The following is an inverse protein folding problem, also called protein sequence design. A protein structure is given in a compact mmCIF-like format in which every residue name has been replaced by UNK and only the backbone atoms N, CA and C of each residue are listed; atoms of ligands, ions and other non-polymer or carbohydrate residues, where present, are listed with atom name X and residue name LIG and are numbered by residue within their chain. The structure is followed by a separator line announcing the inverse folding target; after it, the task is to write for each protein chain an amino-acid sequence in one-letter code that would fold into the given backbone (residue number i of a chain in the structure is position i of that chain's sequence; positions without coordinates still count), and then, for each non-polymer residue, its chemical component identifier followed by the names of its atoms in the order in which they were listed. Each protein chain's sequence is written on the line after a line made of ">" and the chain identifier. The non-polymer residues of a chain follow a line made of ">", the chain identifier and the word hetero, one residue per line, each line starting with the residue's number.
data_IF_356048212333
#
_entry.id   IF_356048212333
#
_cell.length_a   1.000
_cell.length_b   1.000
_cell.length_c   1.000
_cell.angle_alpha   90.00
_cell.angle_beta   90.00
_cell.angle_gamma   90.00
#
_symmetry.space_group_name_H-M   'P 1'
#
loop_
_entity.id
_entity.type
_entity.pdbx_description
1 polymer ?
#
# COMPACT_ATOMS: atom_id res chain seq x y z
N UNK A 1 16.64 9.15 -4.18
CA UNK A 1 17.27 8.21 -3.64
C UNK A 1 17.68 8.16 -1.70
N UNK A 2 17.50 8.98 -1.40
CA UNK A 2 17.23 9.11 0.00
C UNK A 2 16.35 7.97 0.83
N UNK A 3 15.39 7.24 0.54
CA UNK A 3 14.46 6.27 1.09
C UNK A 3 15.54 4.87 1.08
N UNK A 4 16.43 4.78 -0.33
CA UNK A 4 16.71 3.99 -0.87
C UNK A 4 18.33 3.99 0.37
N UNK A 5 19.35 4.94 0.66
CA UNK A 5 20.14 5.14 1.43
C UNK A 5 19.42 4.99 2.66
N UNK A 6 18.22 5.14 3.47
CA UNK A 6 18.15 4.85 4.64
C UNK A 6 17.41 3.19 4.54
N UNK A 7 17.00 2.83 3.71
CA UNK A 7 16.97 1.13 3.64
C UNK A 7 18.42 0.24 3.96
N UNK A 8 19.39 1.32 4.36
CA UNK A 8 20.32 0.15 4.20
C UNK A 8 20.98 -0.05 2.79
N UNK A 9 20.48 0.77 1.29
CA UNK A 9 20.92 -0.06 -0.07
C UNK A 9 20.29 -0.92 -0.05
N UNK A 10 18.76 -1.17 0.18
CA UNK A 10 17.80 -2.33 0.18
C UNK A 10 17.02 -2.63 -1.01
N UNK A 11 15.97 -0.77 -0.67
CA UNK A 11 15.14 -0.69 -1.28
C UNK A 11 14.53 1.01 -1.20
N UNK A 12 14.78 1.38 -2.06
CA UNK A 12 14.12 2.90 -2.69
C UNK A 12 12.70 3.26 -3.19
N UNK A 13 12.40 1.94 -3.59
CA UNK A 13 11.11 2.48 -4.65
C UNK A 13 9.58 3.06 -3.84
N UNK A 14 9.15 3.67 -4.59
CA UNK A 14 7.69 4.24 -3.90
C UNK A 14 6.76 4.10 -5.19
N UNK A 15 5.34 3.34 -4.98
CA UNK A 15 4.53 3.17 -6.20
C UNK A 15 3.96 4.68 -6.27
N UNK A 16 3.69 4.87 -7.73
CA UNK A 16 3.18 5.76 -8.00
C UNK A 16 1.47 5.30 -7.85
N UNK A 17 0.48 6.31 -7.86
CA UNK A 17 -1.05 6.34 -8.05
C UNK A 17 -1.64 4.70 -7.77
N UNK A 18 -1.04 4.62 -6.39
CA UNK A 18 -2.40 3.32 -5.61
C UNK A 18 -3.68 2.84 -5.80
N UNK A 19 -4.23 2.24 -6.92
CA UNK A 19 -5.64 1.61 -6.82
C UNK A 19 -5.89 0.64 -5.54
N UNK A 20 -6.92 0.58 -5.80
CA UNK A 20 -8.04 -0.07 -5.25
C UNK A 20 -8.26 0.35 -3.98
N UNK A 21 -7.94 1.01 -3.62
CA UNK A 21 -8.80 2.14 -2.57
C UNK A 21 -7.01 1.62 -1.39
N UNK A 22 -5.84 1.59 -1.98
CA UNK A 22 -5.01 1.11 -1.18
C UNK A 22 -3.80 2.40 -0.96
N UNK A 23 -3.15 2.87 -0.04
CA UNK A 23 -2.39 3.80 0.03
C UNK A 23 -1.20 3.51 0.82
N UNK A 24 -0.02 4.25 0.61
CA UNK A 24 1.39 4.06 1.31
C UNK A 24 2.57 3.60 0.42
N UNK A 25 3.19 4.02 0.35
CA UNK A 25 4.70 3.37 0.06
C UNK A 25 4.71 2.38 -0.86
N UNK A 26 4.15 1.21 -0.34
CA UNK A 26 3.80 -0.34 -1.21
C UNK A 26 2.43 -0.70 -1.53
N UNK A 27 1.60 0.17 -1.69
CA UNK A 27 0.07 0.24 -1.19
C UNK A 27 -0.67 -1.05 -0.84
N UNK A 28 0.38 -0.97 0.63
CA UNK A 28 0.06 -2.03 1.43
C UNK A 28 -1.18 -1.32 2.85
N UNK A 29 -1.70 -0.81 2.84
CA UNK A 29 -2.83 -0.40 4.30
C UNK A 29 -3.63 0.52 3.18
N UNK A 30 -5.56 0.11 4.03
CA UNK A 30 -6.05 1.11 2.94
C UNK A 30 -5.99 2.03 3.34
N UNK A 31 -6.50 3.15 1.86
CA UNK A 31 -6.90 4.35 2.29
C UNK A 31 -8.00 4.90 3.32
N UNK A 32 -7.67 6.12 3.90
CA UNK A 32 -8.41 7.26 4.66
C UNK A 32 -10.08 6.67 4.03
N UNK A 33 -10.95 6.28 4.95
CA UNK A 33 -12.37 6.31 4.33
C UNK A 33 -12.51 5.03 3.94
N UNK A 34 -11.55 3.79 3.89
CA UNK A 34 -11.92 2.50 3.54
C UNK A 34 -11.47 1.69 4.42
N UNK A 35 -11.70 0.42 4.87
CA UNK A 35 -11.47 -0.16 6.03
C UNK A 35 -10.97 -1.52 5.38
N UNK A 36 -10.29 -2.86 5.87
CA UNK A 36 -9.50 -3.68 5.49
C UNK A 36 -10.58 -4.56 5.87
N UNK A 37 -10.49 -5.69 4.68
CA UNK A 37 -11.36 -6.77 4.62
C UNK A 37 -10.74 -8.30 4.84
N UNK A 38 -10.79 -8.44 6.36
CA UNK A 38 -9.78 -9.20 6.74
C UNK A 38 -9.78 -11.02 6.17
N UNK A 39 -11.00 -11.02 5.21
CA UNK A 39 -11.15 -12.32 4.34
C UNK A 39 -10.06 -12.63 2.94
N UNK A 40 -9.55 -11.71 2.70
CA UNK A 40 -8.76 -11.28 1.32
C UNK A 40 -7.16 -10.91 1.75
N UNK A 41 -6.29 -11.63 1.12
CA UNK A 41 -5.34 -10.64 1.20
C UNK A 41 -4.85 -9.25 0.93
N UNK A 42 -3.90 -8.91 1.14
CA UNK A 42 -3.76 -7.17 0.68
C UNK A 42 -3.46 -6.78 -0.20
N UNK A 43 -3.25 -7.82 -1.26
CA UNK A 43 -2.62 -8.00 -2.45
C UNK A 43 -4.18 -7.99 -3.95
N UNK A 44 -5.06 -8.65 -2.93
CA UNK A 44 -6.57 -8.78 -3.62
C UNK A 44 -7.03 -7.32 -4.03
N UNK A 45 -7.76 -6.81 -4.77
CA UNK A 45 -8.30 -6.13 -5.87
C UNK A 45 -9.34 -5.70 -5.11
N UNK A 46 -9.67 -6.07 -4.07
CA UNK A 46 -11.04 -5.47 -3.14
C UNK A 46 -10.47 -5.92 -1.51
N UNK A 47 -9.20 -5.71 -1.47
CA UNK A 47 -8.89 -5.77 -0.21
C UNK A 47 -9.06 -4.63 0.91
N UNK A 48 -9.69 -3.23 0.26
CA UNK A 48 -10.38 -2.54 0.85
C UNK A 48 -11.49 -2.27 0.62
N UNK A 49 -12.20 -1.90 1.69
CA UNK A 49 -13.83 -1.65 0.94
C UNK A 49 -14.07 -0.69 1.65
N UNK A 50 -15.10 0.16 0.90
CA UNK A 50 -15.71 1.56 1.54
C UNK A 50 -16.74 1.54 2.48
N UNK A 51 -17.29 2.42 3.22
CA UNK A 51 -19.04 1.92 3.33
C UNK A 51 -19.74 1.43 2.45
#
# INVERSE_FOLDING_TARGET
>A
MELYKLSGRVSGGVCLKCRHFTAGRYCHYCKEGYYRDPTKPMTHRKACKGR
#
